data_IF_134926544145
#
_entry.id   IF_134926544145
#
_cell.length_a   1.000
_cell.length_b   1.000
_cell.length_c   1.000
_cell.angle_alpha   90.00
_cell.angle_beta   90.00
_cell.angle_gamma   90.00
#
_symmetry.space_group_name_H-M   'P 1'
#
loop_
_entity.id
_entity.type
_entity.pdbx_description
1 polymer ?
#
# COMPACT_ATOMS: atom_id res chain seq x y z
N UNK A 1 -10.34 -12.07 -1.85
CA UNK A 1 -10.64 -11.28 -3.10
C UNK A 1 -11.02 -10.37 -2.78
N UNK A 2 -10.55 -9.15 -3.19
CA UNK A 2 -11.43 -7.71 -3.61
C UNK A 2 -12.20 -7.43 -3.46
N UNK A 3 -13.29 -6.45 -2.68
CA UNK A 3 -14.71 -6.32 -3.21
C UNK A 3 -14.69 -4.48 -3.77
N UNK A 4 -14.85 -4.34 -4.57
CA UNK A 4 -14.94 -2.95 -4.95
C UNK A 4 -16.13 -2.34 -4.71
N UNK A 5 -17.09 -2.55 -3.65
CA UNK A 5 -17.99 -2.23 -3.07
C UNK A 5 -17.22 -1.50 -1.42
N UNK A 6 -16.28 -1.82 -1.39
CA UNK A 6 -15.78 -1.51 0.39
C UNK A 6 -14.30 -0.26 -0.16
N UNK A 7 -14.06 0.35 1.26
CA UNK A 7 -12.83 0.98 0.66
C UNK A 7 -11.75 0.37 1.03
N UNK A 8 -10.62 0.50 -0.10
CA UNK A 8 -9.52 0.04 0.42
C UNK A 8 -8.19 0.83 0.86
N UNK A 9 -7.48 0.61 1.90
CA UNK A 9 -6.67 1.38 2.23
C UNK A 9 -4.95 0.97 1.78
N UNK A 10 -4.39 2.29 2.08
CA UNK A 10 -3.21 1.96 1.73
C UNK A 10 -2.57 2.38 2.52
N UNK A 11 -1.54 1.38 2.92
CA UNK A 11 -0.37 1.54 3.98
C UNK A 11 0.80 1.36 3.27
N UNK A 12 1.52 2.61 3.29
CA UNK A 12 2.46 2.76 2.23
C UNK A 12 4.14 3.33 3.59
N UNK A 13 5.25 2.49 3.14
CA UNK A 13 6.22 3.07 3.40
C UNK A 13 7.47 3.63 2.31
N UNK A 14 8.36 4.24 2.86
CA UNK A 14 9.46 4.71 1.75
C UNK A 14 10.80 4.81 2.34
N UNK A 15 11.79 4.68 1.37
CA UNK A 15 13.13 4.97 1.61
C UNK A 15 13.95 5.65 0.62
N UNK A 16 15.06 5.68 0.48
CA UNK A 16 15.86 6.74 -0.41
C UNK A 16 16.04 5.44 -1.48
N UNK A 17 15.49 4.12 -1.74
CA UNK A 17 16.12 3.88 -2.68
C UNK A 17 14.77 2.72 -3.37
N UNK A 18 13.75 2.89 -2.31
CA UNK A 18 12.32 2.14 -2.70
C UNK A 18 11.01 2.61 -2.46
N UNK A 19 10.16 1.92 -2.96
CA UNK A 19 8.57 1.82 -2.01
C UNK A 19 8.00 0.77 -1.94
N UNK A 20 7.16 0.53 -0.91
CA UNK A 20 7.06 -0.53 -0.29
C UNK A 20 4.93 -0.40 0.11
N UNK A 21 4.37 -0.78 -0.31
CA UNK A 21 3.03 -0.43 -0.31
C UNK A 21 2.32 -1.57 0.16
N UNK A 22 1.24 -2.03 1.11
CA UNK A 22 0.36 -3.10 1.26
C UNK A 22 -1.51 -2.58 1.27
N UNK A 23 -1.40 -2.72 0.33
CA UNK A 23 -3.23 -2.50 -0.02
C UNK A 23 -3.86 -3.49 0.48
N UNK A 24 -4.71 -2.58 1.86
CA UNK A 24 -5.44 -3.76 2.88
C UNK A 24 -7.11 -2.90 2.38
N UNK A 25 -7.64 -4.23 2.85
CA UNK A 25 -9.34 -4.38 2.81
C UNK A 25 -10.13 -4.89 3.83
N UNK A 26 -11.16 -4.45 4.76
CA UNK A 26 -11.92 -5.51 5.12
C UNK A 26 -12.75 -6.10 4.22
N UNK A 27 -12.09 -7.67 5.08
CA UNK A 27 -12.61 -8.68 4.30
C UNK A 27 -13.95 -9.39 5.50
N UNK A 28 -14.55 -10.55 4.64
CA UNK A 28 -15.47 -11.43 5.75
C UNK A 28 -14.91 -12.78 5.80
N UNK A 29 -14.27 -13.24 7.08
CA UNK A 29 -13.69 -14.24 7.29
C UNK A 29 -14.23 -15.12 8.13
N UNK A 30 -14.96 -16.30 8.23
CA UNK A 30 -15.98 -17.20 8.88
C UNK A 30 -16.47 -15.98 10.06
N UNK A 31 -17.55 -15.45 8.86
CA UNK A 31 -18.37 -14.49 9.20
C UNK A 31 -17.73 -13.31 10.48
N UNK A 32 -16.59 -12.99 10.31
CA UNK A 32 -16.32 -12.16 11.20
C UNK A 32 -15.31 -11.07 10.03
N UNK A 33 -15.69 -9.47 10.88
CA UNK A 33 -14.42 -8.91 9.48
C UNK A 33 -13.63 -8.31 10.30
N UNK A 34 -12.46 -9.31 8.79
CA UNK A 34 -11.01 -8.32 9.45
C UNK A 34 -10.29 -7.92 8.13
N UNK A 35 -9.72 -6.91 9.08
CA UNK A 35 -8.62 -6.48 7.45
C UNK A 35 -7.73 -6.82 7.66
N UNK A 36 -7.57 -7.21 6.69
CA UNK A 36 -6.23 -8.21 5.64
C UNK A 36 -5.08 -7.62 4.00
N UNK A 37 -4.42 -7.84 3.98
CA UNK A 37 -3.92 -7.51 2.39
C UNK A 37 -4.52 -8.22 1.60
N UNK A 38 -4.56 -7.30 0.79
CA UNK A 38 -5.21 -7.85 -0.46
C UNK A 38 -4.07 -7.86 -1.80
N UNK A 39 -2.97 -7.21 -1.64
CA UNK A 39 -1.64 -7.42 -2.38
C UNK A 39 -0.71 -6.47 -1.93
N UNK A 40 0.29 -7.20 -2.29
CA UNK A 40 1.55 -5.98 -1.98
C UNK A 40 2.46 -5.72 -3.52
N UNK A 41 2.04 -4.05 -3.46
CA UNK A 41 3.46 -3.25 -4.56
C UNK A 41 3.98 -2.58 -4.09
N UNK A 42 5.02 -2.81 -4.73
CA UNK A 42 6.59 -2.51 -4.11
C UNK A 42 7.46 -1.75 -6.05
N UNK A 43 7.95 -0.85 -5.70
CA UNK A 43 8.67 -0.25 -6.84
C UNK A 43 9.69 0.48 -6.76
N UNK A 44 11.18 0.11 -6.93
CA UNK A 44 12.78 1.63 -7.02
C UNK A 44 12.11 2.82 -7.04
N UNK A 45 12.58 3.78 -6.71
CA UNK A 45 12.51 4.99 -6.78
C UNK A 45 13.44 5.36 -7.99
N UNK A 46 12.54 6.08 -8.92
CA UNK A 46 13.39 6.44 -9.98
C UNK A 46 14.17 7.84 -9.71
N UNK A 47 15.57 7.30 -10.71
CA UNK A 47 16.93 8.56 -10.41
C UNK A 47 16.24 10.00 -10.36
N UNK A 48 15.20 10.20 -10.94
CA UNK A 48 14.38 11.74 -11.10
C UNK A 48 13.90 12.09 -9.52
N UNK A 49 13.29 10.99 -9.14
CA UNK A 49 12.32 10.89 -7.75
C UNK A 49 13.71 11.02 -6.91
N UNK A 50 14.63 10.66 -6.45
CA UNK A 50 15.60 10.50 -5.88
C UNK A 50 16.52 11.80 -5.83
N UNK A 51 16.17 12.83 -6.25
CA UNK A 51 16.57 14.33 -5.99
C UNK A 51 15.48 15.00 -5.00
N UNK A 52 14.81 14.48 -4.81
CA UNK A 52 13.82 15.07 -3.88
C UNK A 52 13.70 15.32 -2.36
N UNK A 53 13.86 15.67 -1.65
CA UNK A 53 13.85 15.69 -0.35
C UNK A 53 13.10 14.37 0.02
N UNK A 54 13.48 13.83 1.15
CA UNK A 54 12.41 12.93 1.97
C UNK A 54 10.80 13.14 2.30
N UNK A 55 10.77 14.81 2.06
CA UNK A 55 9.42 15.18 2.69
C UNK A 55 8.56 15.86 1.58
N UNK A 56 8.67 15.71 0.66
CA UNK A 56 8.17 16.42 -0.44
C UNK A 56 6.51 16.27 0.06
N UNK A 57 6.14 16.96 0.66
CA UNK A 57 4.45 16.26 0.55
C UNK A 57 3.77 17.68 0.02
#
# INVERSE_FOLDING_TARGET
MPDWKLPFKLNIDACGEGLGVALHQVQIVNEKPYEGPICFISRYIKPAEARYGPSQI
#
